data_IF_410720487791
#
_entry.id   IF_410720487791
#
_cell.length_a   1.000
_cell.length_b   1.000
_cell.length_c   1.000
_cell.angle_alpha   90.00
_cell.angle_beta   90.00
_cell.angle_gamma   90.00
#
_symmetry.space_group_name_H-M   'P 1'
#
loop_
_entity.id
_entity.type
_entity.pdbx_description
1 polymer ?
#
# COMPACT_ATOMS: atom_id res chain seq x y z
N UNK A 1 5.71 6.73 -27.32
CA UNK A 1 4.57 6.81 -27.35
C UNK A 1 4.42 8.69 -27.25
N UNK A 2 3.19 9.02 -28.50
CA UNK A 2 3.37 10.46 -27.97
C UNK A 2 2.57 10.86 -27.02
N UNK A 3 2.59 12.62 -26.47
CA UNK A 3 1.70 12.51 -25.55
C UNK A 3 0.12 12.54 -26.08
N UNK A 4 -0.50 12.92 -27.16
CA UNK A 4 -1.68 12.54 -27.93
C UNK A 4 -2.12 11.30 -27.94
N UNK A 5 -1.20 10.29 -27.74
CA UNK A 5 -1.92 8.81 -28.25
C UNK A 5 -2.17 8.80 -26.76
N UNK A 6 -1.03 9.09 -25.58
CA UNK A 6 -1.20 8.54 -24.42
C UNK A 6 -2.58 9.22 -23.45
N UNK A 7 -3.03 10.27 -23.81
CA UNK A 7 -4.26 11.31 -23.54
C UNK A 7 -5.26 10.31 -24.07
N UNK A 8 -5.48 10.06 -25.52
CA UNK A 8 -6.40 9.35 -26.07
C UNK A 8 -6.66 8.01 -25.02
N UNK A 9 -5.67 7.10 -24.76
CA UNK A 9 -5.84 5.83 -24.53
C UNK A 9 -5.96 6.34 -22.78
N UNK A 10 -5.58 7.36 -21.68
CA UNK A 10 -6.07 7.92 -20.58
C UNK A 10 -7.36 8.07 -20.15
N UNK A 11 -8.07 8.72 -21.75
CA UNK A 11 -9.42 9.23 -21.34
C UNK A 11 -10.39 8.29 -21.66
N UNK A 12 -10.09 6.90 -22.56
CA UNK A 12 -11.23 5.69 -23.08
C UNK A 12 -10.82 4.66 -21.81
N UNK A 13 -9.72 4.64 -20.86
CA UNK A 13 -9.70 4.00 -19.79
C UNK A 13 -10.97 4.48 -18.58
N UNK A 14 -10.46 6.21 -18.31
CA UNK A 14 -11.26 6.94 -17.87
C UNK A 14 -13.36 6.50 -18.05
N UNK A 15 -13.50 6.79 -19.46
CA UNK A 15 -14.60 6.27 -19.85
C UNK A 15 -15.17 4.50 -19.46
N UNK A 16 -14.38 3.88 -20.08
CA UNK A 16 -14.59 2.80 -19.94
C UNK A 16 -14.66 2.47 -17.81
N UNK A 17 -13.74 2.66 -17.31
CA UNK A 17 -13.80 2.03 -15.91
C UNK A 17 -15.09 3.55 -15.27
N UNK A 18 -15.78 4.29 -16.15
CA UNK A 18 -16.70 5.10 -15.18
C UNK A 18 -15.85 6.45 -14.25
N UNK A 19 -14.83 6.41 -13.99
CA UNK A 19 -14.26 7.13 -12.92
C UNK A 19 -13.07 7.65 -13.14
N UNK A 20 -12.50 8.74 -12.70
CA UNK A 20 -10.79 9.28 -12.97
C UNK A 20 -10.10 8.04 -12.76
N UNK A 21 -8.65 7.95 -13.03
CA UNK A 21 -7.61 6.77 -13.17
C UNK A 21 -6.48 7.72 -11.78
N UNK A 22 -6.67 9.44 -11.92
CA UNK A 22 -6.29 9.75 -10.38
C UNK A 22 -7.06 9.01 -8.94
N UNK A 23 -8.39 9.11 -8.99
CA UNK A 23 -9.37 8.51 -8.08
C UNK A 23 -8.50 6.89 -7.89
N UNK A 24 -8.72 6.14 -9.03
CA UNK A 24 -8.22 4.74 -8.60
C UNK A 24 -6.85 4.41 -8.05
N UNK A 25 -6.20 5.34 -8.35
CA UNK A 25 -4.79 5.14 -7.97
C UNK A 25 -5.03 5.72 -6.61
N UNK A 26 -5.49 7.09 -6.12
CA UNK A 26 -5.33 7.65 -4.93
C UNK A 26 -6.11 6.08 -4.04
N UNK A 27 -7.27 5.34 -4.12
CA UNK A 27 -7.72 3.98 -4.03
C UNK A 27 -7.10 3.42 -3.29
N UNK A 28 -5.99 2.84 -4.12
CA UNK A 28 -4.85 1.54 -3.95
C UNK A 28 -3.78 2.25 -3.13
N UNK A 29 -3.19 3.27 -3.01
CA UNK A 29 -2.29 4.14 -2.59
C UNK A 29 -2.87 4.15 -0.64
N UNK A 30 -3.91 4.35 -1.15
CA UNK A 30 -4.38 4.56 0.57
C UNK A 30 -4.84 3.08 1.35
N UNK A 31 -5.20 2.16 0.19
CA UNK A 31 -5.55 0.91 0.51
C UNK A 31 -3.94 -0.01 1.05
N UNK A 32 -2.87 0.23 -0.20
CA UNK A 32 -1.27 0.10 0.63
C UNK A 32 -0.92 0.64 1.87
N UNK A 33 -1.46 1.97 2.53
CA UNK A 33 -1.06 2.47 3.28
C UNK A 33 -2.05 1.99 4.42
N UNK A 34 -3.15 1.65 4.27
CA UNK A 34 -4.70 0.45 5.77
C UNK A 34 -3.67 -0.37 6.04
N UNK A 35 -2.89 -0.81 4.76
CA UNK A 35 -1.58 -2.65 5.41
C UNK A 35 -0.50 -1.80 5.71
N UNK A 36 -0.45 -0.61 6.19
CA UNK A 36 0.87 -0.71 6.69
C UNK A 36 1.92 0.24 5.99
N UNK A 37 1.97 0.31 4.87
CA UNK A 37 2.58 1.05 3.94
C UNK A 37 2.73 2.37 4.54
N UNK A 38 4.26 3.19 5.12
CA UNK A 38 4.29 4.00 5.51
C UNK A 38 4.70 5.27 4.46
N UNK A 39 2.78 5.58 3.86
CA UNK A 39 2.61 6.44 3.05
C UNK A 39 1.49 7.02 3.47
N UNK A 40 2.10 8.62 3.17
CA UNK A 40 0.55 9.65 2.77
C UNK A 40 0.14 9.76 1.27
N UNK A 41 -0.81 9.49 0.87
CA UNK A 41 -0.93 9.98 -0.92
C UNK A 41 -2.18 10.87 -0.41
N UNK A 42 -1.76 11.79 -1.61
CA UNK A 42 -2.72 12.98 -1.75
C UNK A 42 -3.46 13.09 -3.39
N UNK A 43 -4.41 13.36 -4.13
CA UNK A 43 -4.76 14.05 -5.07
C UNK A 43 -4.56 15.09 -5.53
N UNK A 44 -3.76 15.39 -6.24
CA UNK A 44 -3.46 16.77 -6.72
C UNK A 44 -4.03 17.48 -7.96
N UNK A 45 -4.40 16.47 -8.97
CA UNK A 45 -5.57 16.58 -9.74
C UNK A 45 -5.84 15.50 -10.60
N UNK A 46 -6.52 15.47 -11.38
CA UNK A 46 -7.13 14.39 -12.50
C UNK A 46 -6.48 13.28 -12.53
N UNK A 47 -5.17 13.68 -13.17
CA UNK A 47 -3.98 13.12 -13.11
C UNK A 47 -2.77 13.07 -12.61
N UNK A 48 -2.63 13.56 -11.43
CA UNK A 48 -1.60 13.70 -10.86
C UNK A 48 -1.73 13.49 -8.78
N UNK A 49 -0.75 13.03 -8.17
CA UNK A 49 -0.78 11.88 -7.12
C UNK A 49 0.31 12.64 -6.57
N UNK A 50 0.50 12.59 -5.23
CA UNK A 50 1.34 13.11 -4.44
C UNK A 50 1.66 12.08 -3.17
N UNK A 51 2.77 11.52 -3.13
CA UNK A 51 3.23 10.81 -1.75
C UNK A 51 3.85 11.02 -1.15
N UNK A 52 3.74 10.74 0.08
CA UNK A 52 4.61 11.82 1.30
C UNK A 52 5.13 10.44 2.23
N UNK A 53 6.23 10.56 2.51
CA UNK A 53 7.30 9.30 3.01
C UNK A 53 7.88 10.87 4.05
N UNK A 54 8.56 10.09 5.65
CA UNK A 54 9.43 10.39 5.87
C UNK A 54 9.74 11.85 6.00
N UNK A 55 8.63 12.83 5.80
CA UNK A 55 8.96 14.38 5.68
C UNK A 55 9.37 14.87 4.02
N UNK A 56 9.70 13.95 3.06
CA UNK A 56 10.08 13.71 1.56
C UNK A 56 8.54 13.11 0.98
N UNK A 57 8.51 14.17 -0.44
CA UNK A 57 7.43 14.13 -1.22
C UNK A 57 7.86 13.64 -2.84
N UNK A 58 6.87 12.93 -3.28
CA UNK A 58 6.94 12.46 -4.60
C UNK A 58 6.05 12.75 -5.52
N UNK A 59 5.88 13.60 -6.77
CA UNK A 59 5.02 13.28 -7.42
C UNK A 59 4.84 12.48 -8.51
N UNK A 60 3.94 12.02 -8.66
CA UNK A 60 3.29 10.98 -9.47
C UNK A 60 2.15 11.23 -10.83
N UNK A 61 2.36 11.36 -12.12
CA UNK A 61 1.74 10.98 -13.21
C UNK A 61 0.47 10.04 -13.23
N UNK A 62 -0.15 9.95 -13.36
CA UNK A 62 -1.13 9.14 -13.72
C UNK A 62 -1.62 8.46 -14.81
N UNK A 63 -1.18 7.35 -15.80
CA UNK A 63 -1.70 6.97 -17.04
C UNK A 63 -2.53 5.78 -17.18
N UNK A 64 -2.87 5.98 -18.47
CA UNK A 64 -3.00 4.17 -18.70
C UNK A 64 -2.13 3.55 -19.24
N UNK A 65 -1.81 2.19 -19.67
CA UNK A 65 -1.46 1.79 -20.99
C UNK A 65 -2.25 0.50 -21.13
N UNK A 66 -2.11 0.38 -22.50
CA UNK A 66 -3.21 -1.19 -22.60
C UNK A 66 -2.30 -2.23 -22.21
N UNK A 67 -3.32 -3.25 -21.86
CA UNK A 67 -3.00 -4.74 -21.60
C UNK A 67 -2.57 -5.39 -22.05
N UNK A 68 -1.68 -6.03 -22.41
CA UNK A 68 -1.74 -7.01 -23.60
C UNK A 68 -2.87 -8.45 -23.65
N UNK A 69 -3.38 -8.41 -21.91
CA UNK A 69 -4.25 -9.75 -21.73
C UNK A 69 -5.54 -8.95 -22.36
N UNK A 70 -6.21 -7.66 -22.70
CA UNK A 70 -7.13 -7.07 -22.93
C UNK A 70 -6.96 -6.40 -21.58
N UNK A 71 -7.95 -4.67 -21.91
CA UNK A 71 -8.11 -3.62 -20.51
C UNK A 71 -6.95 -2.54 -21.10
N UNK A 72 -6.95 -2.11 -19.21
CA UNK A 72 -5.88 -1.12 -19.31
C UNK A 72 -5.50 -1.18 -17.79
N UNK A 73 -3.83 -1.09 -18.01
CA UNK A 73 -2.97 -1.13 -16.91
C UNK A 73 -2.69 0.47 -16.40
N UNK A 74 -3.51 0.47 -15.10
CA UNK A 74 -2.99 2.13 -14.41
C UNK A 74 -2.04 2.22 -13.92
N UNK A 75 -1.15 3.19 -14.44
CA UNK A 75 0.35 3.58 -13.75
C UNK A 75 1.03 4.82 -13.15
N UNK A 76 1.21 4.44 -11.96
CA UNK A 76 2.04 6.06 -11.55
C UNK A 76 3.31 5.95 -12.31
N UNK A 77 3.73 6.88 -12.68
CA UNK A 77 4.77 7.57 -13.18
C UNK A 77 5.61 8.89 -13.20
N UNK A 78 6.78 8.35 -13.28
CA UNK A 78 7.30 9.89 -12.41
C UNK A 78 8.50 10.18 -13.53
N UNK A 79 9.03 9.02 -14.26
CA UNK A 79 9.97 9.43 -15.57
C UNK A 79 8.84 8.82 -16.87
N UNK A 80 9.91 8.85 -18.23
CA UNK A 80 9.57 8.77 -19.20
C UNK A 80 9.05 7.44 -19.97
N UNK A 81 9.85 6.32 -18.96
CA UNK A 81 9.93 5.06 -19.02
C UNK A 81 8.87 3.86 -18.28
N UNK A 82 8.62 4.35 -17.35
CA UNK A 82 8.17 3.76 -15.83
C UNK A 82 6.86 3.59 -15.24
N UNK A 83 6.32 2.40 -15.64
CA UNK A 83 5.18 2.05 -15.36
C UNK A 83 4.25 1.25 -14.12
N UNK A 84 4.22 1.80 -12.87
CA UNK A 84 4.20 1.69 -11.88
C UNK A 84 2.71 0.89 -11.49
N UNK A 85 1.88 -0.43 -11.76
CA UNK A 85 0.44 -0.78 -12.10
C UNK A 85 0.40 -0.67 -10.60
N UNK A 86 -1.02 -0.02 -10.41
CA UNK A 86 -1.59 0.35 -9.34
C UNK A 86 -3.20 -0.42 -9.44
N UNK A 87 -3.29 -0.58 -10.70
CA UNK A 87 -4.26 -1.19 -10.58
C UNK A 87 -4.61 -1.64 -12.36
N UNK A 88 -5.74 -2.39 -12.47
CA UNK A 88 -6.15 -3.14 -13.77
C UNK A 88 -7.52 -2.63 -14.13
N UNK A 89 -8.24 -2.20 -15.67
CA UNK A 89 -9.36 -2.07 -15.95
C UNK A 89 -9.38 -3.17 -16.78
N UNK A 90 -10.31 -3.95 -16.52
CA UNK A 90 -11.03 -5.07 -17.68
C UNK A 90 -11.41 -4.24 -18.81
N UNK A 91 -11.87 -5.52 -19.93
CA UNK A 91 -12.73 -4.87 -21.03
C UNK A 91 -13.97 -4.63 -20.51
N UNK A 92 -14.78 -5.49 -18.96
CA UNK A 92 -15.68 -5.10 -18.85
C UNK A 92 -16.01 -3.86 -17.99
N UNK A 93 -14.75 -3.43 -17.56
CA UNK A 93 -14.70 -1.79 -17.40
C UNK A 93 -14.94 -1.96 -15.47
N UNK A 94 -14.47 -3.27 -14.91
CA UNK A 94 -13.83 -3.67 -13.61
C UNK A 94 -13.03 -3.19 -13.16
N UNK A 95 -12.66 -2.74 -11.80
CA UNK A 95 -11.45 -2.50 -11.45
C UNK A 95 -10.82 -3.07 -10.54
N UNK A 96 -9.73 -3.54 -10.92
CA UNK A 96 -8.98 -4.82 -9.51
C UNK A 96 -7.74 -3.36 -9.25
N UNK A 97 -7.68 -3.16 -8.36
CA UNK A 97 -6.58 -2.74 -7.33
C UNK A 97 -4.90 -3.29 -7.54
N UNK A 98 -4.35 -3.37 -7.90
CA UNK A 98 -2.66 -3.99 -7.78
C UNK A 98 -1.92 -3.82 -6.91
N UNK A 99 -1.84 -3.66 -5.68
CA UNK A 99 -1.49 -3.40 -4.54
C UNK A 99 0.66 -4.08 -4.29
N UNK A 100 0.38 -5.40 -5.20
CA UNK A 100 1.77 -5.76 -5.37
C UNK A 100 2.53 -5.02 -6.46
N UNK A 101 1.86 -4.02 -7.28
CA UNK A 101 2.66 -3.67 -8.62
C UNK A 101 3.30 -2.32 -7.77
N UNK A 102 3.27 -2.00 -6.84
CA UNK A 102 3.80 -0.58 -5.88
C UNK A 102 4.90 -0.48 -6.53
N UNK A 103 5.60 0.43 -7.64
CA UNK A 103 6.55 0.04 -8.05
C UNK A 103 7.59 0.90 -7.35
N UNK A 104 8.51 0.24 -7.46
CA UNK A 104 10.27 0.81 -6.71
C UNK A 104 10.75 1.95 -6.69
N UNK A 105 10.36 2.61 -7.61
CA UNK A 105 10.81 4.10 -7.88
C UNK A 105 9.60 4.93 -7.04
N UNK A 106 8.96 4.61 -6.35
CA UNK A 106 8.09 5.16 -5.00
C UNK A 106 9.28 5.57 -4.03
N UNK A 107 10.30 5.11 -4.07
CA UNK A 107 12.07 5.55 -4.08
C UNK A 107 12.71 6.36 -4.28
N UNK A 108 12.08 7.38 -5.10
CA UNK A 108 13.35 8.33 -4.98
C UNK A 108 12.60 9.68 -5.27
N UNK A 109 12.24 10.82 -4.88
CA UNK A 109 14.16 11.40 -4.73
C UNK A 109 14.60 11.48 -3.56
N UNK A 110 16.01 10.57 -3.70
CA UNK A 110 16.94 10.30 -2.37
C UNK A 110 16.39 9.50 -1.52
N UNK A 111 16.17 8.08 -2.30
CA UNK A 111 16.20 7.03 -1.35
C UNK A 111 14.88 6.86 -0.13
N UNK A 112 13.22 6.95 -0.96
CA UNK A 112 12.02 6.34 -0.47
C UNK A 112 12.39 4.77 0.00
N UNK A 113 12.63 3.83 -0.84
CA UNK A 113 12.51 2.42 -0.76
C UNK A 113 14.03 2.06 -1.32
N UNK A 114 14.70 1.44 -1.15
CA UNK A 114 15.60 0.72 -1.82
C UNK A 114 15.47 -0.10 -2.84
N UNK A 115 15.75 -1.29 -3.46
CA UNK A 115 14.87 -2.44 -4.27
C UNK A 115 14.47 -3.30 -3.21
N UNK A 116 15.44 -3.46 -2.25
CA UNK A 116 14.82 -4.45 -1.00
C UNK A 116 13.72 -3.87 -0.04
N UNK A 117 13.60 -2.57 0.36
CA UNK A 117 12.41 -2.64 0.92
C UNK A 117 10.95 -2.60 0.23
N UNK A 118 11.31 -1.87 -1.14
CA UNK A 118 9.98 -2.43 -2.47
C UNK A 118 9.63 -3.77 -2.30
N UNK A 119 10.72 -4.84 -2.18
CA UNK A 119 10.55 -6.32 -2.37
C UNK A 119 9.72 -6.42 -1.30
N UNK A 120 10.06 -6.36 0.43
CA UNK A 120 9.65 -6.87 1.55
C UNK A 120 8.46 -6.41 1.53
N UNK A 121 7.83 -4.86 1.01
CA UNK A 121 6.19 -4.57 0.96
C UNK A 121 5.57 -5.22 -0.19
N UNK A 122 6.49 -5.58 -1.05
CA UNK A 122 5.32 -6.41 -2.22
C UNK A 122 5.36 -8.13 -1.51
N UNK A 123 6.15 -8.22 -1.01
CA UNK A 123 5.57 -10.12 -0.24
C UNK A 123 4.68 -9.92 0.40
N UNK A 124 4.79 -8.13 1.53
CA UNK A 124 3.82 -8.34 2.63
C UNK A 124 2.59 -8.27 1.82
N UNK A 125 2.26 -7.31 0.97
CA UNK A 125 0.97 -7.40 0.37
C UNK A 125 0.58 -8.97 0.10
N UNK A 126 1.11 -9.29 -0.62
CA UNK A 126 1.05 -10.63 -1.11
C UNK A 126 0.63 -11.86 -0.39
N UNK A 127 1.66 -11.40 0.95
CA UNK A 127 1.19 -12.53 2.19
C UNK A 127 -0.29 -12.02 2.64
N UNK A 128 -0.56 -10.73 2.83
CA UNK A 128 -1.76 -10.35 3.35
C UNK A 128 -3.07 -11.00 2.21
N UNK A 129 -2.92 -10.37 0.75
CA UNK A 129 -4.18 -10.92 -0.02
C UNK A 129 -4.05 -12.38 -0.10
N UNK A 130 -3.49 -13.25 -0.17
CA UNK A 130 -3.04 -14.87 -0.28
C UNK A 130 -3.67 -15.29 1.08
N UNK A 131 -4.11 -14.64 2.36
CA UNK A 131 -4.36 -14.99 3.55
C UNK A 131 -3.12 -16.21 4.11
N UNK A 132 -2.18 -15.41 3.67
CA UNK A 132 -0.81 -15.85 4.50
C UNK A 132 -0.22 -15.17 5.67
N UNK A 133 -1.09 -13.98 6.01
CA UNK A 133 -0.71 -13.63 7.13
C UNK A 133 -1.54 -14.39 8.43
N UNK A 134 -1.18 -14.83 9.44
CA UNK A 134 -2.11 -15.18 10.41
C UNK A 134 -2.21 -14.91 11.79
N UNK A 135 -3.74 -15.02 12.19
CA UNK A 135 -3.70 -14.65 13.86
C UNK A 135 -2.63 -15.40 14.61
N UNK A 136 -1.79 -14.68 15.55
CA UNK A 136 -0.98 -15.25 16.45
C UNK A 136 -1.51 -14.80 17.99
N UNK A 137 -1.56 -16.21 19.27
CA UNK A 137 -1.58 -15.77 20.50
C UNK A 137 -0.52 -14.90 20.98
N UNK A 138 -0.58 -14.44 22.11
CA UNK A 138 0.82 -14.03 22.89
C UNK A 138 1.83 -15.26 23.29
N UNK A 139 1.15 -16.41 23.54
CA UNK A 139 2.04 -17.37 23.68
C UNK A 139 3.04 -17.45 22.14
N UNK A 140 2.66 -16.99 21.26
CA UNK A 140 3.37 -17.97 20.10
C UNK A 140 4.29 -16.56 20.33
N UNK A 141 4.72 -16.05 20.65
CA UNK A 141 5.44 -14.48 20.42
C UNK A 141 6.98 -14.98 21.22
N UNK A 142 7.62 -15.11 20.26
CA UNK A 142 9.15 -14.63 21.24
C UNK A 142 9.56 -14.41 22.43
N UNK A 143 10.08 -14.51 23.40
CA UNK A 143 10.19 -13.79 24.30
C UNK A 143 11.29 -12.51 23.92
N UNK A 144 11.96 -12.36 23.26
CA UNK A 144 12.62 -10.92 22.79
C UNK A 144 11.79 -10.35 21.63
N UNK A 145 10.41 -10.56 21.18
CA UNK A 145 9.67 -9.68 20.57
C UNK A 145 8.72 -9.03 21.43
N UNK A 146 7.96 -10.01 22.74
CA UNK A 146 6.69 -9.59 23.76
C UNK A 146 7.32 -8.34 24.34
N UNK A 147 8.72 -7.75 24.57
CA UNK A 147 7.93 -6.81 24.88
C UNK A 147 8.25 -5.23 23.97
N UNK A 148 8.62 -5.89 22.37
CA UNK A 148 8.91 -4.70 21.47
C UNK A 148 7.25 -4.59 21.04
N UNK A 149 6.34 -5.52 20.82
CA UNK A 149 4.79 -5.93 20.63
C UNK A 149 3.63 -5.29 21.84
N UNK A 150 4.04 -5.29 23.24
CA UNK A 150 3.98 -4.70 24.18
C UNK A 150 4.29 -2.87 24.26
N UNK A 151 5.19 -2.91 23.66
CA UNK A 151 5.67 -1.37 23.65
C UNK A 151 4.89 -0.74 22.59
N UNK A 152 4.53 -1.43 21.06
CA UNK A 152 3.91 -0.88 20.14
C UNK A 152 2.30 -0.68 20.67
N UNK A 153 1.75 -1.49 21.35
CA UNK A 153 0.23 -1.23 21.97
C UNK A 153 0.54 0.01 23.15
N UNK A 154 1.38 -0.01 23.91
CA UNK A 154 1.49 1.38 24.35
C UNK A 154 1.52 2.30 23.91
N UNK A 155 2.26 2.79 23.05
CA UNK A 155 3.33 3.71 22.56
C UNK A 155 2.35 4.61 21.42
N UNK A 156 1.54 3.74 20.81
CA UNK A 156 0.90 4.29 20.00
C UNK A 156 -0.51 4.15 20.27
N UNK A 157 -1.03 4.04 21.65
CA UNK A 157 -2.12 3.80 22.39
C UNK A 157 -3.69 2.48 21.74
N UNK A 158 -3.01 1.79 21.22
CA UNK A 158 -3.40 0.60 20.24
C UNK A 158 -4.27 -0.14 21.19
N UNK A 159 -5.34 -0.30 21.37
CA UNK A 159 -6.15 -1.04 22.50
C UNK A 159 -6.05 -2.62 22.44
N UNK A 160 -6.46 -3.66 23.57
CA UNK A 160 -6.77 -5.29 23.20
C UNK A 160 -7.30 -5.52 22.33
N UNK A 161 -7.86 -4.72 21.08
CA UNK A 161 -8.93 -5.41 19.95
C UNK A 161 -8.29 -5.77 18.84
N UNK A 162 -7.12 -5.09 19.10
CA UNK A 162 -5.99 -5.32 17.68
C UNK A 162 -5.47 -6.75 18.53
N UNK A 163 -5.44 -7.14 17.51
CA UNK A 163 -4.78 -8.35 17.21
C UNK A 163 -3.11 -8.50 17.14
N UNK A 164 -2.48 -9.68 16.94
CA UNK A 164 -1.32 -10.01 16.82
C UNK A 164 -1.08 -10.88 15.26
N UNK A 165 -0.29 -10.70 13.80
CA UNK A 165 -0.74 -11.54 13.30
C UNK A 165 0.78 -11.43 12.89
N UNK A 166 1.35 -12.48 12.11
CA UNK A 166 2.23 -12.92 11.65
C UNK A 166 2.83 -13.56 9.81
N UNK A 167 3.70 -13.19 9.02
CA UNK A 167 3.64 -13.42 7.92
C UNK A 167 5.14 -14.22 7.84
N UNK A 168 5.03 -15.07 7.49
CA UNK A 168 6.13 -16.27 7.53
C UNK A 168 6.95 -16.06 5.88
N UNK A 169 6.64 -15.31 4.80
CA UNK A 169 6.41 -15.17 3.77
C UNK A 169 7.97 -13.79 4.21
N UNK A 170 7.79 -13.21 4.95
CA UNK A 170 8.87 -12.15 5.48
C UNK A 170 9.61 -11.48 6.54
N UNK A 171 8.94 -12.90 7.92
CA UNK A 171 9.37 -12.83 8.98
C UNK A 171 8.86 -11.79 9.75
N UNK A 172 7.88 -11.07 9.67
CA UNK A 172 7.39 -10.04 10.12
C UNK A 172 6.02 -10.22 11.40
N UNK A 173 5.91 -9.50 12.34
CA UNK A 173 4.79 -9.57 12.71
C UNK A 173 3.97 -8.52 12.52
N UNK A 174 2.62 -8.41 12.40
CA UNK A 174 1.64 -7.25 12.10
C UNK A 174 0.82 -7.02 13.28
N UNK A 175 0.58 -6.01 13.86
CA UNK A 175 -0.67 -5.53 14.59
C UNK A 175 -1.43 -4.86 14.25
N UNK A 176 -2.81 -4.73 13.94
CA UNK A 176 -4.54 -4.59 13.79
C UNK A 176 -5.58 -4.97 13.71
N UNK A 177 -6.38 -4.83 12.58
CA UNK A 177 -7.56 -5.27 12.70
C UNK A 177 -7.53 -6.15 10.92
N UNK A 178 -7.06 -7.24 10.39
CA UNK A 178 -6.86 -7.78 8.82
C UNK A 178 -8.36 -7.84 8.76
N UNK A 179 -9.54 -8.13 9.27
CA UNK A 179 -10.39 -8.32 8.50
C UNK A 179 -10.95 -6.74 8.69
N UNK A 180 -10.52 -5.64 9.14
CA UNK A 180 -10.76 -4.58 8.22
C UNK A 180 -9.45 -4.14 7.34
N UNK A 181 -9.10 -4.60 6.96
CA UNK A 181 -7.46 -4.57 6.34
C UNK A 181 -6.92 -3.47 6.96
N UNK A 182 -6.61 -3.34 8.03
CA UNK A 182 -6.28 -2.15 8.94
C UNK A 182 -5.09 -2.85 9.29
N UNK A 183 -3.66 -2.91 9.20
CA UNK A 183 -2.73 -3.11 9.65
C UNK A 183 -1.22 -1.98 10.19
N UNK A 184 -1.75 -1.40 10.81
CA UNK A 184 -1.00 0.04 10.53
C UNK A 184 0.88 -0.57 11.44
N UNK A 185 0.84 -1.54 12.14
CA UNK A 185 2.49 -1.50 12.69
C UNK A 185 3.10 -2.59 12.02
N UNK A 186 3.85 -2.47 11.41
CA UNK A 186 4.81 -4.13 10.71
C UNK A 186 6.37 -4.29 11.37
N UNK A 187 6.44 -5.29 12.34
CA UNK A 187 7.78 -5.30 13.00
C UNK A 187 8.65 -6.71 12.46
N UNK A 188 9.72 -6.36 12.27
CA UNK A 188 10.55 -6.95 11.97
C UNK A 188 11.26 -8.32 12.48
N UNK A 189 11.19 -9.52 12.74
CA UNK A 189 11.36 -10.24 13.83
C UNK A 189 12.69 -10.80 14.26
N UNK A 190 13.49 -9.95 12.79
CA UNK A 190 14.72 -10.25 13.10
C UNK A 190 15.08 -9.07 13.59
N UNK A 191 15.30 -8.21 13.01
CA UNK A 191 16.06 -6.91 13.04
C UNK A 191 15.25 -5.71 14.14
N UNK A 192 14.19 -6.32 14.34
CA UNK A 192 13.39 -5.35 15.50
C UNK A 192 12.70 -4.00 15.01
N UNK A 193 13.03 -3.78 13.39
CA UNK A 193 12.60 -2.78 13.30
C UNK A 193 11.34 -2.63 12.75
N UNK A 194 10.52 -1.42 13.21
CA UNK A 194 8.86 -1.14 12.68
C UNK A 194 8.72 -0.28 11.76
N UNK A 195 8.04 -0.42 11.25
CA UNK A 195 7.20 0.29 9.81
C UNK A 195 5.85 1.03 10.37
N UNK A 196 5.79 1.99 10.45
CA UNK A 196 4.48 2.45 10.85
C UNK A 196 3.43 3.70 9.81
N UNK A 197 2.70 3.43 9.60
CA UNK A 197 1.60 3.74 8.99
C UNK A 197 0.77 4.90 9.47
N UNK A 198 1.15 5.84 9.52
CA UNK A 198 -0.10 7.26 10.59
C UNK A 198 -1.39 6.76 9.65
N UNK A 199 -1.56 6.73 8.51
CA UNK A 199 -3.06 6.56 8.29
C UNK A 199 -3.87 5.24 8.44
N UNK A 200 -3.15 4.66 8.90
CA UNK A 200 -3.78 3.50 8.82
C UNK A 200 -3.56 3.04 10.65
N UNK A 201 -3.27 3.79 11.62
CA UNK A 201 -3.17 4.27 12.53
C UNK A 201 -4.25 4.82 13.15
N UNK A 202 -4.64 6.15 12.22
CA UNK A 202 -5.42 6.99 12.62
C UNK A 202 -7.03 6.13 12.51
N UNK A 203 -6.97 5.21 11.67
CA UNK A 203 -8.17 4.61 10.92
C UNK A 203 -8.67 3.19 12.12
N UNK A 204 -7.15 2.31 12.54
CA UNK A 204 -7.54 1.61 13.72
C UNK A 204 -7.98 2.81 15.16
N UNK A 205 -7.61 3.84 15.47
CA UNK A 205 -8.32 4.07 16.32
C UNK A 205 -9.06 4.84 16.59
N UNK A 206 -9.89 5.22 14.79
CA UNK A 206 -11.38 5.32 15.04
C UNK A 206 -11.87 4.02 15.47
N UNK A 207 -11.84 2.87 14.45
CA UNK A 207 -12.66 1.62 14.25
C UNK A 207 -12.65 1.16 16.07
N UNK A 208 -11.60 1.54 16.91
CA UNK A 208 -11.32 1.02 17.71
C UNK A 208 -12.37 1.79 18.82
N UNK A 209 -12.95 2.85 18.81
CA UNK A 209 -13.34 3.84 19.41
C UNK A 209 -14.83 3.97 19.60
N UNK A 210 -15.95 3.40 18.49
CA UNK A 210 -16.68 3.81 17.89
C UNK A 210 -17.84 2.19 17.95
N UNK A 211 -17.27 2.04 19.59
CA UNK A 211 -18.26 0.90 20.22
C UNK A 211 -17.83 1.31 21.50
#
# INVERSE_FOLDING_TARGET
MSYYQEHAITSEAERLAGRQLADIVFESLLRAAMLGLPIEPAKTSSRGVVVHYGGRKAFFRVIAVVNPNGGYSVCLRRYTLDCGEVAEIKNSGEVELVLTGIPAYLSSPGDLYNGHVADVWQRRFHAVMTGRVREVSGSGVPPHLSQVIDNVYRDYGITRRAKLYFSQDTLDYAVGLLEHGVLPVWINAVTLTKSVSAKALEKLIEEVRVE
#
